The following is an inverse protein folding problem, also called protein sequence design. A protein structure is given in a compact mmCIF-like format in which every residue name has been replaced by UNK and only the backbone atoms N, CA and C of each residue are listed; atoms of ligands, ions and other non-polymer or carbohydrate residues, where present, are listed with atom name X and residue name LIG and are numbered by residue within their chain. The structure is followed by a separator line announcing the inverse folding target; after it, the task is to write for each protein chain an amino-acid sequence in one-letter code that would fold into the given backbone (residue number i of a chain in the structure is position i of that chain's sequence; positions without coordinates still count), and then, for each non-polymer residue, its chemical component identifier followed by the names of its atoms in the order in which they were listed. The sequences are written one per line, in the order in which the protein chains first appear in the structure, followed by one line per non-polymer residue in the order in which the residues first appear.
data_IF_362917435993
#
_entry.id   IF_362917435993
#
_cell.length_a   1.000
_cell.length_b   1.000
_cell.length_c   1.000
_cell.angle_alpha   90.00
_cell.angle_beta   90.00
_cell.angle_gamma   90.00
#
_symmetry.space_group_name_H-M   'P 1'
#
loop_
_entity.id
_entity.type
_entity.pdbx_description
1 polymer ?
#
# COMPACT_ATOMS: atom_id res chain seq x y z
N UNK A 1 -6.05 -27.68 -2.91
CA UNK A 1 -6.44 -26.36 -3.03
C UNK A 1 -5.14 -25.70 -4.60
N UNK A 2 -5.50 -25.46 -5.80
CA UNK A 2 -4.62 -24.51 -6.39
C UNK A 2 -4.93 -22.93 -6.24
N UNK A 3 -3.89 -22.24 -6.12
CA UNK A 3 -4.08 -21.05 -5.59
C UNK A 3 -3.58 -20.47 -6.97
N UNK A 4 -4.04 -20.85 -7.81
CA UNK A 4 -3.84 -20.23 -9.57
C UNK A 4 -4.55 -20.03 -10.30
N UNK A 5 -5.29 -18.43 -10.78
CA UNK A 5 -6.08 -18.52 -12.15
C UNK A 5 -5.54 -17.50 -13.14
N UNK A 6 -5.96 -17.40 -14.03
CA UNK A 6 -4.87 -16.28 -15.09
C UNK A 6 -5.21 -15.24 -14.73
N UNK A 7 -6.30 -14.52 -13.94
CA UNK A 7 -6.18 -13.15 -13.70
C UNK A 7 -5.34 -12.92 -12.64
N UNK A 8 -4.47 -13.48 -11.78
CA UNK A 8 -3.78 -13.29 -10.85
C UNK A 8 -2.01 -12.84 -11.66
N UNK A 9 -1.82 -13.33 -12.70
CA UNK A 9 -1.20 -12.75 -13.97
C UNK A 9 -0.23 -11.62 -13.87
N UNK A 10 -1.23 -10.30 -13.82
CA UNK A 10 -0.83 -8.66 -14.05
C UNK A 10 0.07 -8.92 -12.57
N UNK A 11 -0.97 -8.82 -11.32
CA UNK A 11 -0.19 -9.01 -9.90
C UNK A 11 1.28 -9.62 -9.72
N UNK A 12 1.65 -11.25 -10.09
CA UNK A 12 2.57 -11.71 -10.20
C UNK A 12 3.84 -10.81 -10.60
N UNK A 13 3.45 -10.73 -11.98
CA UNK A 13 4.31 -9.69 -13.10
C UNK A 13 4.65 -8.44 -12.10
N UNK A 14 3.23 -7.44 -12.01
CA UNK A 14 3.93 -6.48 -11.09
C UNK A 14 4.63 -6.36 -9.73
N UNK A 15 4.61 -7.40 -8.94
CA UNK A 15 5.26 -7.85 -7.56
C UNK A 15 6.44 -8.15 -8.07
N UNK A 16 6.76 -9.38 -9.11
CA UNK A 16 8.22 -9.63 -9.35
C UNK A 16 8.91 -8.45 -9.46
N UNK A 17 8.65 -7.27 -10.87
CA UNK A 17 8.99 -6.39 -10.89
C UNK A 17 9.22 -5.34 -10.04
N UNK A 18 8.39 -5.27 -9.09
CA UNK A 18 8.99 -4.21 -7.86
C UNK A 18 9.92 -5.21 -7.21
N UNK A 19 9.80 -6.03 -6.63
CA UNK A 19 10.42 -6.82 -5.98
C UNK A 19 12.35 -6.79 -6.83
N UNK A 20 12.15 -6.90 -7.54
CA UNK A 20 13.41 -6.87 -8.51
C UNK A 20 13.99 -5.42 -9.02
N UNK A 21 13.28 -4.46 -9.00
CA UNK A 21 13.93 -3.16 -8.96
C UNK A 21 13.97 -2.63 -7.51
N UNK A 22 13.13 -3.07 -6.80
CA UNK A 22 13.61 -2.46 -5.09
C UNK A 22 14.89 -2.90 -4.44
N UNK A 23 15.15 -4.69 -4.96
CA UNK A 23 16.24 -5.18 -4.71
C UNK A 23 17.73 -5.15 -4.78
N UNK A 24 17.03 -4.48 -6.25
CA UNK A 24 18.47 -4.03 -7.42
C UNK A 24 18.81 -2.62 -6.74
N UNK A 25 17.66 -1.82 -6.87
CA UNK A 25 18.28 0.40 -6.17
C UNK A 25 18.50 -0.20 -5.29
N UNK A 26 18.06 -1.05 -3.83
CA UNK A 26 19.44 -1.08 -2.41
C UNK A 26 19.77 -1.62 -2.51
N UNK A 27 20.19 -2.51 -3.12
CA UNK A 27 21.24 -3.60 -3.21
C UNK A 27 22.63 -3.00 -3.72
N UNK A 28 22.56 -1.77 -4.50
CA UNK A 28 23.38 -1.21 -5.22
C UNK A 28 23.60 0.06 -4.46
N UNK A 29 23.03 0.71 -3.80
CA UNK A 29 23.06 1.54 -2.79
C UNK A 29 23.45 1.14 -1.32
N UNK A 30 23.31 -0.14 -1.15
CA UNK A 30 23.92 -0.25 0.15
C UNK A 30 25.04 -0.72 -0.30
N UNK A 31 25.64 -1.23 -1.44
CA UNK A 31 27.19 -1.78 -1.86
C UNK A 31 27.93 -0.67 -1.98
N UNK A 32 27.38 0.20 -2.28
CA UNK A 32 28.10 1.70 -2.67
C UNK A 32 28.32 2.18 -1.15
N UNK A 33 27.98 2.35 0.22
CA UNK A 33 27.91 2.83 1.21
C UNK A 33 29.53 2.83 1.43
N UNK A 34 30.01 3.71 2.13
CA UNK A 34 31.40 3.51 2.61
C UNK A 34 31.40 2.05 3.95
N UNK A 35 32.67 1.95 3.87
CA UNK A 35 32.88 0.82 4.65
C UNK A 35 32.71 0.73 6.37
N UNK A 36 32.49 2.39 6.79
CA UNK A 36 32.35 2.75 8.21
C UNK A 36 30.97 2.94 8.49
N UNK A 37 30.08 2.84 7.50
CA UNK A 37 28.53 3.40 6.96
C UNK A 37 28.19 1.41 7.73
N UNK A 38 28.99 1.16 6.90
CA UNK A 38 28.61 -0.73 6.78
C UNK A 38 28.69 -1.49 7.98
N UNK A 39 30.02 -0.52 8.85
CA UNK A 39 29.54 -0.97 10.04
C UNK A 39 29.15 -0.79 11.16
N UNK A 40 28.73 0.64 10.95
CA UNK A 40 27.72 1.61 11.67
C UNK A 40 26.39 0.86 11.48
N UNK A 41 25.78 -0.25 10.60
CA UNK A 41 24.79 -0.76 9.99
C UNK A 41 24.73 -2.17 11.27
N UNK A 42 25.75 -2.40 10.94
CA UNK A 42 25.81 -4.38 11.19
C UNK A 42 26.05 -4.15 13.03
N UNK A 43 27.03 -3.03 13.59
CA UNK A 43 26.72 -3.24 15.36
C UNK A 43 25.52 -2.24 15.12
N UNK A 44 24.74 -1.44 14.94
CA UNK A 44 23.64 -0.96 14.87
C UNK A 44 21.89 -2.00 15.65
N UNK A 45 22.03 -3.04 14.35
CA UNK A 45 20.98 -4.00 14.43
C UNK A 45 20.98 -4.62 15.45
N UNK A 46 21.88 -5.13 16.37
CA UNK A 46 21.71 -5.86 18.26
C UNK A 46 21.44 -4.40 18.91
N UNK A 47 21.06 -3.55 18.84
CA UNK A 47 20.99 -2.29 19.64
C UNK A 47 19.75 -1.74 20.03
N UNK A 48 19.29 -0.84 20.89
CA UNK A 48 17.71 -0.48 21.38
C UNK A 48 17.35 0.62 20.10
N UNK A 49 18.79 1.10 19.19
CA UNK A 49 18.32 2.02 18.00
C UNK A 49 17.35 1.05 16.82
N UNK A 50 17.57 -0.16 16.71
CA UNK A 50 16.55 -1.19 16.14
C UNK A 50 14.96 -0.93 16.20
N UNK A 51 15.08 -0.77 17.34
CA UNK A 51 13.80 -0.66 18.80
C UNK A 51 13.25 0.81 18.13
N UNK A 52 14.01 1.81 18.40
CA UNK A 52 13.98 3.26 18.12
C UNK A 52 13.17 2.94 16.99
N UNK A 53 13.91 2.86 15.74
CA UNK A 53 13.61 2.55 14.21
C UNK A 53 12.27 2.25 14.01
N UNK A 54 12.10 0.62 14.39
CA UNK A 54 10.51 0.24 14.23
C UNK A 54 9.59 0.92 14.52
N UNK A 55 9.60 1.60 16.36
CA UNK A 55 9.04 2.37 16.74
C UNK A 55 8.62 3.73 15.66
N UNK A 56 9.71 4.30 15.01
CA UNK A 56 9.60 5.51 14.09
C UNK A 56 8.91 5.31 12.93
N UNK A 57 9.24 4.07 12.17
CA UNK A 57 8.33 3.28 11.36
C UNK A 57 6.78 3.22 11.43
N UNK A 58 6.12 3.29 12.61
CA UNK A 58 4.74 2.34 13.13
C UNK A 58 4.24 4.34 13.52
N UNK A 59 4.87 4.52 14.03
CA UNK A 59 4.69 6.31 14.29
C UNK A 59 4.49 7.15 13.16
N UNK A 60 5.34 7.32 12.15
CA UNK A 60 5.55 8.15 11.31
C UNK A 60 5.04 7.78 9.99
N UNK A 61 5.37 6.22 9.23
CA UNK A 61 5.29 5.66 7.98
C UNK A 61 3.92 5.36 7.99
N UNK A 62 3.30 4.44 9.43
CA UNK A 62 2.40 4.16 9.36
C UNK A 62 0.63 4.84 9.77
N UNK A 63 1.34 5.31 10.93
CA UNK A 63 0.36 6.45 11.66
C UNK A 63 0.08 7.65 11.35
N UNK A 64 1.31 7.84 10.23
CA UNK A 64 1.48 9.69 9.74
C UNK A 64 1.05 10.57 10.76
N UNK A 65 2.06 10.47 12.21
CA UNK A 65 1.37 11.38 13.12
C UNK A 65 2.27 12.37 13.09
N UNK A 66 3.14 13.12 12.38
CA UNK A 66 3.37 14.26 12.11
C UNK A 66 2.25 14.64 11.46
N UNK A 67 2.15 14.51 10.33
CA UNK A 67 1.38 15.13 9.00
C UNK A 67 -0.18 15.08 9.81
N UNK A 68 -0.81 13.97 10.90
CA UNK A 68 -1.72 14.68 11.24
C UNK A 68 -1.97 16.10 12.24
N UNK A 69 -0.30 16.52 12.55
CA UNK A 69 -0.30 17.51 13.57
C UNK A 69 -0.08 18.72 12.34
N UNK A 70 0.01 18.66 11.92
CA UNK A 70 -0.21 20.03 10.27
C UNK A 70 -1.49 19.76 9.86
N UNK A 71 -2.17 18.90 9.19
CA UNK A 71 -3.19 18.51 8.76
C UNK A 71 -3.96 17.61 8.96
N UNK A 72 -4.83 17.18 9.70
CA UNK A 72 -5.73 15.99 10.67
C UNK A 72 -6.48 15.22 9.23
N UNK A 73 -6.91 16.39 8.61
CA UNK A 73 -7.64 15.32 7.37
C UNK A 73 -7.14 14.79 5.93
N UNK A 74 -5.62 15.40 6.09
CA UNK A 74 -4.51 14.93 5.42
C UNK A 74 -3.83 13.44 5.96
N UNK A 75 -3.73 13.75 7.43
CA UNK A 75 -3.10 13.11 8.36
C UNK A 75 -4.14 11.26 7.72
N UNK A 76 -4.93 11.67 8.28
CA UNK A 76 -6.10 10.13 8.27
C UNK A 76 -5.97 10.10 6.58
N UNK A 77 -6.32 10.48 5.71
CA UNK A 77 -6.04 10.07 4.33
C UNK A 77 -4.85 9.35 3.90
N UNK A 78 -4.10 9.61 4.55
CA UNK A 78 -2.55 8.64 4.42
C UNK A 78 -2.53 7.89 5.41
N UNK A 79 -2.78 7.86 6.33
CA UNK A 79 -3.06 6.80 7.53
C UNK A 79 -3.67 5.96 7.04
N UNK A 80 -5.48 5.78 6.34
CA UNK A 80 -6.35 5.10 6.32
C UNK A 80 -5.56 4.59 4.72
N UNK A 81 -4.86 4.97 4.16
CA UNK A 81 -4.54 4.00 2.51
C UNK A 81 -2.99 3.84 2.75
N UNK A 82 -2.43 3.75 4.21
CA UNK A 82 -1.19 2.92 4.19
C UNK A 82 -1.00 2.11 5.19
N UNK A 83 -1.53 2.97 6.41
CA UNK A 83 -2.18 1.83 7.38
C UNK A 83 -2.63 0.96 7.47
N UNK A 84 -4.24 1.42 6.58
CA UNK A 84 -5.64 0.16 6.28
C UNK A 84 -4.74 -0.82 5.20
N UNK A 85 -4.10 -0.61 4.30
CA UNK A 85 -3.53 -1.30 3.36
C UNK A 85 -2.57 -2.14 3.99
N UNK A 86 -1.76 -1.71 4.93
CA UNK A 86 -0.99 -2.44 5.62
C UNK A 86 -1.73 -3.87 6.85
N UNK A 87 -2.62 -3.22 7.72
CA UNK A 87 -3.67 -3.87 8.01
C UNK A 87 -3.91 -5.13 7.06
N UNK A 88 -5.23 -4.45 5.91
CA UNK A 88 -5.46 -5.46 4.86
C UNK A 88 -4.47 -6.72 4.42
N UNK A 89 -3.40 -6.57 4.57
CA UNK A 89 -2.07 -7.25 4.16
C UNK A 89 -1.70 -8.20 5.22
N UNK A 90 -1.92 -7.84 6.70
CA UNK A 90 -1.11 -8.31 7.96
C UNK A 90 -2.64 -9.38 8.22
N UNK A 91 -3.97 -9.12 8.20
CA UNK A 91 -5.01 -9.32 8.49
C UNK A 91 -5.45 -10.54 7.41
N UNK A 92 -5.33 -10.12 6.31
CA UNK A 92 -5.04 -11.23 4.99
C UNK A 92 -4.64 -12.18 5.21
N UNK A 93 -2.94 -12.61 6.31
CA UNK A 93 -2.85 -12.94 5.80
C UNK A 93 -2.93 -14.05 7.47
N UNK A 94 -3.54 -13.77 8.53
CA UNK A 94 -3.80 -14.03 9.65
C UNK A 94 -4.91 -14.70 9.25
N UNK A 95 -5.78 -14.70 8.19
CA UNK A 95 -7.13 -15.14 7.67
C UNK A 95 -6.93 -16.24 6.91
N UNK A 96 -5.69 -16.46 6.06
CA UNK A 96 -5.59 -17.48 5.00
C UNK A 96 -4.76 -18.26 6.51
N UNK A 97 -3.96 -18.14 7.21
CA UNK A 97 -3.69 -18.85 7.68
C UNK A 97 -4.77 -19.86 8.67
N UNK A 98 -5.46 -18.91 9.27
CA UNK A 98 -7.07 -19.48 10.46
C UNK A 98 -7.79 -20.23 9.51
N UNK A 99 -7.59 -20.29 7.94
CA UNK A 99 -8.34 -20.94 7.33
C UNK A 99 -7.67 -22.42 6.66
N UNK A 100 -6.17 -22.33 6.35
CA UNK A 100 -5.76 -23.64 6.01
C UNK A 100 -4.11 -24.28 6.78
N UNK A 101 -4.03 -23.00 8.00
CA UNK A 101 -3.20 -23.07 8.84
C UNK A 101 -2.23 -22.99 8.31
N UNK A 102 -0.42 -22.94 9.23
CA UNK A 102 0.36 -23.15 8.71
C UNK A 102 0.95 -23.81 7.33
N UNK A 103 0.24 -23.57 6.19
CA UNK A 103 0.70 -24.46 5.15
C UNK A 103 1.49 -23.26 4.37
N UNK A 104 2.45 -23.64 3.10
CA UNK A 104 2.61 -22.66 2.18
C UNK A 104 1.72 -22.15 1.58
N UNK A 105 1.47 -20.98 1.05
CA UNK A 105 0.40 -20.19 0.18
C UNK A 105 0.96 -19.37 -0.62
N UNK A 106 1.31 -19.36 -1.45
CA UNK A 106 1.50 -18.08 -2.63
C UNK A 106 1.27 -16.40 -2.44
N UNK A 107 1.57 -15.29 -2.21
CA UNK A 107 1.75 -14.42 -1.91
C UNK A 107 0.10 -14.24 -3.10
N UNK A 108 -0.33 -14.45 -3.96
CA UNK A 108 -1.60 -14.20 -5.33
C UNK A 108 -2.63 -14.78 -4.11
N UNK A 109 -1.94 -16.21 -3.06
CA UNK A 109 -3.53 -16.82 -2.54
C UNK A 109 -3.65 -16.06 -1.09
N UNK A 110 -2.83 -15.31 -0.68
CA UNK A 110 -3.47 -14.15 0.05
C UNK A 110 -3.75 -12.89 -0.50
N UNK A 111 -3.64 -12.51 -1.34
CA UNK A 111 -4.00 -11.19 -1.82
C UNK A 111 -5.69 -11.40 -2.50
N UNK A 112 -5.78 -12.66 -3.43
CA UNK A 112 -6.82 -13.15 -4.00
C UNK A 112 -7.93 -14.29 -3.02
N UNK A 113 -7.64 -13.97 -1.56
CA UNK A 113 -8.02 -15.58 -0.86
C UNK A 113 -9.64 -15.19 -1.00
N UNK A 114 -10.97 -14.06 -1.32
CA UNK A 114 -11.50 -14.25 -1.04
C UNK A 114 -12.41 -14.97 -2.23
N UNK A 115 -11.52 -14.97 -3.38
CA UNK A 115 -11.76 -15.57 -4.25
C UNK A 115 -11.68 -17.50 -4.33
N UNK A 116 -10.23 -17.58 -3.65
CA UNK A 116 -10.10 -19.24 -3.64
C UNK A 116 -10.76 -19.74 -2.55
N UNK A 117 -10.81 -18.71 -1.67
CA UNK A 117 -11.70 -19.23 -0.16
C UNK A 117 -13.57 -19.83 -0.72
N UNK A 118 -13.68 -19.68 -1.87
CA UNK A 118 -15.13 -19.97 -2.10
C UNK A 118 -15.46 -21.73 -2.24
N UNK A 119 -16.57 -22.34 -1.16
CA UNK A 119 -16.80 -23.35 -0.48
C UNK A 119 -16.19 -23.83 0.65
N UNK A 120 -15.11 -22.99 1.51
CA UNK A 120 -14.84 -23.02 2.55
C UNK A 120 -16.24 -22.63 3.37
N UNK A 121 -15.73 -23.34 4.97
CA UNK A 121 -16.86 -22.55 5.70
C UNK A 121 -16.45 -21.08 6.26
N UNK A 122 -17.64 -20.29 6.39
CA UNK A 122 -17.27 -19.04 6.57
C UNK A 122 -16.87 -18.67 8.08
N UNK A 123 -16.03 -17.72 8.31
CA UNK A 123 -15.68 -17.31 9.73
C UNK A 123 -16.07 -15.83 9.55
N UNK A 124 -16.83 -15.66 10.49
CA UNK A 124 -17.71 -14.24 9.97
C UNK A 124 -16.55 -13.12 10.90
N UNK A 125 -15.92 -13.35 11.64
CA UNK A 125 -14.90 -12.27 12.09
C UNK A 125 -14.23 -11.85 11.73
N UNK A 126 -13.51 -13.07 10.45
CA UNK A 126 -12.51 -12.29 9.55
C UNK A 126 -13.32 -11.64 8.16
N UNK A 127 -14.05 -11.89 7.47
CA UNK A 127 -15.45 -11.19 6.88
C UNK A 127 -16.07 -9.73 7.29
N UNK A 128 -16.05 -9.62 8.65
CA UNK A 128 -16.48 -8.61 9.22
C UNK A 128 -14.78 -7.61 9.14
N UNK A 129 -13.68 -8.24 10.00
CA UNK A 129 -12.63 -7.13 9.60
C UNK A 129 -11.67 -6.44 8.12
N UNK A 130 -12.19 -7.73 7.51
CA UNK A 130 -11.65 -7.77 6.36
C UNK A 130 -12.84 -6.50 5.58
N UNK A 131 -13.94 -6.29 6.16
CA UNK A 131 -14.76 -5.22 5.41
C UNK A 131 -14.51 -4.35 6.39
N UNK A 132 -13.91 -3.80 7.38
CA UNK A 132 -13.85 -2.61 8.11
C UNK A 132 -12.89 -2.07 7.59
N UNK A 133 -11.54 -3.25 7.13
CA UNK A 133 -10.22 -2.31 6.54
C UNK A 133 -10.28 -2.26 5.69
N UNK A 134 -11.44 -2.89 4.20
CA UNK A 134 -11.50 -2.46 3.16
C UNK A 134 -12.05 -0.52 3.05
N UNK A 135 -13.33 -0.68 4.04
CA UNK A 135 -14.11 0.13 3.69
C UNK A 135 -13.33 1.96 4.46
N UNK A 136 -12.42 1.21 5.31
CA UNK A 136 -11.53 2.36 6.44
C UNK A 136 -10.52 2.94 4.94
N UNK A 137 -9.85 1.83 4.15
CA UNK A 137 -9.22 2.18 3.16
C UNK A 137 -9.49 2.95 1.60
N UNK A 138 -11.26 2.72 1.36
CA UNK A 138 -11.54 2.94 0.81
C UNK A 138 -12.23 4.53 1.47
N UNK A 139 -12.36 5.04 2.39
CA UNK A 139 -12.96 6.12 3.36
C UNK A 139 -11.73 7.50 2.29
N UNK A 140 -10.39 6.95 2.70
CA UNK A 140 -9.22 7.18 2.36
C UNK A 140 -9.07 7.81 0.51
N UNK A 141 -9.45 6.67 -0.12
CA UNK A 141 -9.95 7.04 -1.65
C UNK A 141 -11.09 8.08 -1.88
N UNK A 142 -12.07 8.18 -1.03
CA UNK A 142 -13.00 9.17 -1.48
C UNK A 142 -12.89 10.49 -0.98
N UNK A 143 -11.91 10.36 0.08
CA UNK A 143 -11.47 11.62 0.19
C UNK A 143 -10.03 12.28 -0.66
N UNK A 144 -8.81 11.21 -0.92
CA UNK A 144 -8.05 11.73 -1.99
C UNK A 144 -9.19 12.21 -3.47
N UNK A 145 -9.88 11.54 -3.80
CA UNK A 145 -11.35 12.11 -4.93
C UNK A 145 -11.03 13.45 -4.49
N UNK A 146 -12.27 13.39 -3.35
CA UNK A 146 -12.07 14.94 -2.95
C UNK A 146 -11.58 15.85 -2.99
N UNK A 147 -10.82 16.21 -1.99
CA UNK A 147 -9.33 16.79 -2.37
C UNK A 147 -8.72 16.89 -3.81
N UNK A 148 -8.95 15.81 -4.99
CA UNK A 148 -8.33 16.54 -6.31
C UNK A 148 -9.33 17.52 -6.58
N UNK A 149 -10.40 17.18 -6.61
CA UNK A 149 -12.02 17.95 -7.50
C UNK A 149 -12.28 19.23 -6.39
N UNK A 150 -11.89 19.14 -5.37
CA UNK A 150 -12.17 20.37 -4.13
C UNK A 150 -11.14 20.81 -3.42
N UNK A 151 -9.69 20.66 -3.87
CA UNK A 151 -8.85 21.28 -3.08
C UNK A 151 -9.05 23.09 -2.45
N UNK A 152 -9.38 23.80 -3.22
CA UNK A 152 -9.66 25.08 -3.21
C UNK A 152 -10.05 25.59 -1.75
N UNK A 153 -11.61 24.79 -1.98
CA UNK A 153 -12.40 24.37 -0.95
C UNK A 153 -12.00 24.08 0.41
N UNK A 154 -11.12 23.21 0.32
CA UNK A 154 -10.53 22.08 1.67
C UNK A 154 -9.34 22.80 1.75
N UNK A 155 -8.75 23.94 1.50
CA UNK A 155 -7.62 24.75 2.31
C UNK A 155 -6.29 24.22 1.52
N UNK A 156 -6.14 23.35 0.66
CA UNK A 156 -5.47 21.80 0.44
C UNK A 156 -4.70 22.78 -1.01
N UNK A 157 -3.52 23.10 -0.44
CA UNK A 157 -2.57 24.04 -2.41
C UNK A 157 -2.82 22.77 -2.80
N UNK A 158 -2.55 22.54 -4.28
CA UNK A 158 -1.99 21.55 -5.01
C UNK A 158 -0.43 20.95 -4.95
N UNK A 159 -0.47 20.32 -4.77
CA UNK A 159 0.77 19.28 -5.07
C UNK A 159 1.47 19.31 -6.31
N UNK A 160 3.00 19.72 -6.18
CA UNK A 160 4.17 19.76 -7.54
C UNK A 160 3.45 18.97 -8.48
N UNK A 161 3.94 19.07 -9.82
CA UNK A 161 3.38 18.79 -11.12
C UNK A 161 3.88 17.31 -10.94
N UNK A 162 2.56 16.11 -11.70
CA UNK A 162 3.08 14.87 -11.58
C UNK A 162 3.50 14.90 -13.00
N UNK A 163 4.87 14.04 -12.89
CA UNK A 163 5.47 13.18 -13.64
C UNK A 163 4.74 12.13 -14.14
N UNK A 164 4.84 11.65 -15.42
CA UNK A 164 3.90 10.99 -15.82
C UNK A 164 4.10 9.09 -15.69
N UNK A 165 5.01 8.77 -14.56
CA UNK A 165 4.96 7.68 -13.91
C UNK A 165 4.08 8.02 -12.47
N UNK A 166 4.22 9.28 -12.14
CA UNK A 166 3.43 9.43 -10.88
C UNK A 166 2.04 9.09 -11.30
N UNK A 167 1.42 9.54 -12.57
CA UNK A 167 0.16 9.58 -12.78
C UNK A 167 -0.62 8.05 -12.94
N UNK A 168 0.33 6.96 -13.54
CA UNK A 168 -0.54 5.86 -13.80
C UNK A 168 -0.30 5.22 -12.35
N UNK A 169 0.92 5.86 -11.85
CA UNK A 169 0.84 4.95 -10.06
C UNK A 169 -0.42 5.09 -9.26
N UNK A 170 -0.52 6.68 -9.66
CA UNK A 170 -1.97 7.10 -8.57
C UNK A 170 -3.03 6.76 -9.33
N UNK A 171 -3.32 7.06 -10.74
CA UNK A 171 -4.76 6.12 -11.17
C UNK A 171 -4.83 5.00 -11.12
N UNK A 172 -4.10 3.84 -10.95
CA UNK A 172 -3.87 2.89 -10.69
C UNK A 172 -4.47 2.70 -9.24
N UNK A 173 -3.59 3.38 -8.67
CA UNK A 173 -4.03 3.08 -6.64
C UNK A 173 -5.31 3.92 -6.70
N UNK A 174 -6.16 4.84 -7.07
CA UNK A 174 -7.36 4.95 -6.96
C UNK A 174 -8.31 4.02 -7.35
N UNK A 175 -7.75 3.02 -8.30
CA UNK A 175 -8.82 1.74 -9.10
C UNK A 175 -9.03 1.05 -7.73
N UNK A 176 -7.93 0.27 -7.66
CA UNK A 176 -7.01 -0.77 -6.65
C UNK A 176 -8.67 -1.24 -5.59
N UNK A 177 -8.80 -0.45 -4.39
CA UNK A 177 -9.71 -1.12 -3.27
C UNK A 177 -11.36 -0.82 -4.13
N UNK A 178 -11.55 0.23 -5.18
CA UNK A 178 -13.08 0.26 -5.37
C UNK A 178 -13.51 -1.12 -6.39
N UNK A 179 -12.08 -1.50 -7.52
CA UNK A 179 -12.11 -2.72 -7.99
C UNK A 179 -12.24 -4.01 -7.12
N UNK A 180 -11.24 -4.18 -6.00
CA UNK A 180 -11.22 -5.45 -5.11
C UNK A 180 -13.04 -5.54 -4.50
N UNK A 181 -13.76 -4.18 -4.05
CA UNK A 181 -15.08 -4.40 -3.41
C UNK A 181 -15.99 -4.83 -4.32
N UNK A 182 -15.73 -4.20 -5.48
CA UNK A 182 -16.74 -4.92 -6.53
C UNK A 182 -16.22 -6.30 -6.79
N UNK A 183 -15.16 -6.61 -7.61
CA UNK A 183 -15.16 -8.30 -7.37
C UNK A 183 -15.04 -9.21 -6.22
N UNK A 184 -14.87 -8.92 -4.83
CA UNK A 184 -15.31 -9.54 -3.52
C UNK A 184 -16.92 -9.49 -3.64
N UNK A 185 -17.25 -8.84 -3.87
CA UNK A 185 -18.91 -8.53 -3.44
C UNK A 185 -19.77 -9.14 -4.65
N UNK A 186 -18.78 -9.23 -6.11
CA UNK A 186 -19.18 -10.23 -7.36
C UNK A 186 -19.50 -11.81 -6.75
N UNK A 187 -17.81 -11.79 -6.23
CA UNK A 187 -17.93 -13.49 -5.62
C UNK A 187 -18.83 -13.67 -4.26
N UNK A 188 -19.08 -13.07 -3.34
CA UNK A 188 -20.08 -13.10 -2.37
C UNK A 188 -21.45 -13.57 -2.73
N UNK A 189 -21.75 -12.52 -3.88
CA UNK A 189 -23.47 -13.21 -4.81
C UNK A 189 -23.21 -13.95 -5.90
N UNK A 190 -22.53 -14.76 -6.02
CA UNK A 190 -22.33 -15.86 -6.70
C UNK A 190 -22.53 -17.46 -5.47
N UNK A 191 -21.57 -16.98 -4.75
CA UNK A 191 -20.75 -18.12 -3.72
C UNK A 191 -21.70 -17.71 -1.85
N UNK A 192 -22.07 -16.86 -1.87
CA UNK A 192 -22.64 -16.16 -0.21
C UNK A 192 -21.34 -15.86 0.39
N UNK A 193 -21.57 -15.54 1.50
CA UNK A 193 -20.18 -14.88 2.36
C UNK A 193 -20.08 -13.88 2.53
N UNK A 194 -19.40 -13.30 2.63
CA UNK A 194 -18.57 -11.66 2.85
C UNK A 194 -19.08 -10.93 4.47
N UNK A 195 -18.92 -9.73 4.97
CA UNK A 195 -18.82 -9.24 5.63
C UNK A 195 -20.26 -7.85 5.45
N UNK A 196 -20.11 -7.39 6.35
CA UNK A 196 -21.50 -5.99 5.82
C UNK A 196 -21.57 -5.18 5.05
N UNK A 197 -20.41 -5.12 4.45
CA UNK A 197 -20.14 -4.52 3.09
C UNK A 197 -20.35 -5.47 1.88
N UNK A 198 -19.17 -6.01 1.70
CA UNK A 198 -19.02 -6.94 0.65
C UNK A 198 -20.09 -7.88 0.26
N UNK A 199 -21.10 -8.68 1.91
CA UNK A 199 -21.71 -9.38 1.76
C UNK A 199 -23.36 -8.92 1.68
N UNK A 200 -23.39 -7.40 1.93
CA UNK A 200 -24.69 -6.47 1.40
C UNK A 200 -24.67 -6.62 0.08
N UNK A 201 -23.34 -5.78 -0.33
CA UNK A 201 -23.78 -5.48 -2.00
C UNK A 201 -24.07 -6.62 -2.90
N UNK A 202 -23.03 -7.97 -2.33
CA UNK A 202 -23.33 -9.15 -3.09
C UNK A 202 -24.96 -9.15 -2.97
N UNK A 203 -25.53 -9.21 -1.76
CA UNK A 203 -27.07 -9.88 -1.56
C UNK A 203 -27.70 -9.05 -2.96
N UNK A 204 -27.87 -7.72 -2.55
CA UNK A 204 -28.46 -6.43 -3.61
C UNK A 204 -28.17 -7.20 -5.15
N UNK A 205 -26.47 -7.78 -5.28
CA UNK A 205 -26.41 -8.09 -6.81
C UNK A 205 -26.90 -9.01 -7.25
N UNK A 206 -26.90 -10.04 -6.27
CA UNK A 206 -27.41 -11.13 -6.36
C UNK A 206 -29.26 -11.77 -6.79
N UNK A 207 -29.55 -10.53 -6.18
CA UNK A 207 -31.04 -10.05 -6.08
C UNK A 207 -31.43 -9.09 -7.38
N UNK A 208 -30.84 -8.73 -7.98
CA UNK A 208 -31.10 -7.12 -9.22
C UNK A 208 -30.30 -8.24 -10.32
N UNK A 209 -29.46 -9.62 -10.63
CA UNK A 209 -28.60 -9.49 -11.58
C UNK A 209 -29.07 -11.10 -11.90
N UNK A 210 -28.97 -11.19 -13.25
CA UNK A 210 -28.90 -13.20 -13.57
C UNK A 210 -27.51 -13.31 -13.13
N UNK A 211 -27.30 -14.98 -12.87
CA UNK A 211 -26.22 -15.56 -12.83
C UNK A 211 -25.33 -15.49 -14.09
N UNK A 212 -26.02 -14.93 -14.96
CA UNK A 212 -24.80 -15.17 -16.23
C UNK A 212 -24.42 -13.65 -16.32
N UNK A 213 -24.83 -12.66 -15.49
CA UNK A 213 -23.91 -11.48 -15.74
C UNK A 213 -23.15 -11.62 -14.50
N UNK A 214 -23.51 -12.10 -13.52
CA UNK A 214 -22.75 -12.10 -12.81
C UNK A 214 -21.42 -13.26 -12.42
N UNK A 215 -21.42 -13.62 -13.06
CA UNK A 215 -20.20 -14.83 -13.74
C UNK A 215 -19.14 -14.22 -14.42
N UNK A 216 -19.83 -12.93 -15.51
CA UNK A 216 -18.68 -12.48 -16.60
C UNK A 216 -18.43 -11.17 -15.62
N UNK A 217 -19.24 -10.82 -15.03
CA UNK A 217 -18.87 -9.56 -13.56
C UNK A 217 -18.03 -9.73 -12.53
N UNK A 218 -17.54 -11.13 -12.20
CA UNK A 218 -16.94 -11.60 -11.61
C UNK A 218 -15.12 -11.30 -12.10
N UNK A 219 -15.35 -12.54 -13.70
CA UNK A 219 -13.72 -12.61 -14.32
C UNK A 219 -13.56 -11.03 -14.23
N UNK A 220 -14.69 -10.34 -14.68
CA UNK A 220 -13.58 -9.08 -15.26
C UNK A 220 -13.70 -8.37 -14.00
N UNK A 221 -13.87 -8.22 -13.50
CA UNK A 221 -14.05 -7.44 -11.87
C UNK A 221 -12.36 -8.09 -11.53
N UNK A 222 -12.33 -9.16 -10.95
CA UNK A 222 -10.94 -9.73 -10.79
C UNK A 222 -9.87 -9.48 -11.60
N UNK A 223 -9.63 -9.25 -13.19
CA UNK A 223 -9.18 -9.04 -14.03
C UNK A 223 -8.73 -8.07 -13.79
N UNK A 224 -9.51 -6.92 -13.67
CA UNK A 224 -9.21 -5.40 -13.71
C UNK A 224 -8.79 -4.99 -11.92
N UNK A 225 -9.58 -5.54 -11.33
CA UNK A 225 -8.01 -5.68 -9.88
C UNK A 225 -6.82 -6.18 -9.74
N UNK A 226 -6.58 -7.29 -10.40
CA UNK A 226 -5.31 -7.59 -10.72
C UNK A 226 -4.56 -6.46 -11.24
N UNK A 227 -4.98 -6.14 -12.69
CA UNK A 227 -4.44 -5.18 -13.23
C UNK A 227 -3.70 -3.57 -12.96
N UNK A 228 -4.78 -3.57 -11.77
CA UNK A 228 -4.64 -2.09 -11.25
C UNK A 228 -3.80 -2.31 -10.38
N UNK A 229 -3.52 -3.93 -9.55
CA UNK A 229 -2.49 -3.72 -8.69
C UNK A 229 -1.25 -4.11 -9.59
N UNK A 230 -1.35 -4.58 -10.42
CA UNK A 230 0.07 -5.18 -11.33
C UNK A 230 0.69 -3.75 -11.98
N UNK A 231 -0.30 -2.79 -12.43
CA UNK A 231 0.41 -1.37 -13.12
C UNK A 231 1.08 -0.81 -11.81
N UNK A 232 0.41 -1.02 -10.40
CA UNK A 232 0.73 0.07 -9.43
C UNK A 232 2.11 -0.71 -9.21
N UNK A 233 2.40 -1.76 -9.17
CA UNK A 233 3.88 -2.09 -8.37
C UNK A 233 4.97 -2.51 -9.29
N UNK A 234 4.36 -1.96 -10.78
CA UNK A 234 5.49 -2.15 -11.65
C UNK A 234 5.63 -0.27 -11.59
N UNK A 235 4.77 0.35 -11.50
CA UNK A 235 4.45 2.27 -11.75
C UNK A 235 5.54 2.21 -10.42
N UNK A 236 5.69 1.64 -9.14
CA UNK A 236 5.90 1.99 -7.91
C UNK A 236 7.11 2.50 -7.65
N UNK A 237 8.24 1.91 -7.94
CA UNK A 237 9.99 1.93 -7.99
C UNK A 237 10.19 2.99 -9.07
N UNK A 238 9.31 3.52 -10.36
CA UNK A 238 9.66 4.35 -11.13
C UNK A 238 8.78 5.75 -10.53
N UNK A 239 8.57 6.45 -9.79
CA UNK A 239 7.42 7.17 -9.35
C UNK A 239 7.71 8.18 -7.75
N UNK A 240 6.92 8.58 -7.57
CA UNK A 240 6.88 9.35 -5.87
C UNK A 240 6.57 8.33 -5.07
N UNK A 241 5.78 6.95 -5.35
CA UNK A 241 5.48 6.67 -4.52
C UNK A 241 6.27 5.11 -3.96
N UNK A 242 7.69 5.42 -4.54
CA UNK A 242 8.75 4.60 -3.74
C UNK A 242 9.34 5.10 -2.66
N UNK A 243 8.73 6.25 -1.95
CA UNK A 243 8.31 6.57 -0.92
C UNK A 243 8.35 5.60 0.08
N UNK A 244 6.98 4.93 -0.10
CA UNK A 244 6.66 4.05 0.95
C UNK A 244 7.18 2.68 1.32
N UNK A 245 8.24 2.73 0.86
CA UNK A 245 9.28 1.49 0.66
C UNK A 245 10.86 2.07 1.28
N UNK A 246 11.16 3.17 0.59
CA UNK A 246 12.34 3.60 0.69
C UNK A 246 12.32 4.10 2.35
N UNK A 247 11.43 4.73 2.57
CA UNK A 247 11.24 5.59 4.19
C UNK A 247 11.81 4.77 5.16
N UNK A 248 11.30 3.63 5.20
CA UNK A 248 11.53 2.12 6.02
C UNK A 248 13.24 2.00 6.35
N UNK A 249 13.91 1.66 5.21
CA UNK A 249 15.19 1.73 5.63
C UNK A 249 16.19 3.22 5.66
N UNK A 250 15.32 4.54 4.94
CA UNK A 250 16.09 5.44 5.62
C UNK A 250 15.90 5.82 6.91
N UNK A 251 14.79 5.44 7.75
CA UNK A 251 15.07 5.47 9.41
C UNK A 251 15.47 4.71 10.28
N UNK A 252 15.64 3.45 9.43
CA UNK A 252 16.72 2.56 10.08
C UNK A 252 18.35 3.13 9.84
N UNK A 253 18.30 3.40 9.29
CA UNK A 253 19.65 4.01 8.88
C UNK A 253 20.18 5.29 9.01
N UNK A 254 18.97 6.19 9.35
CA UNK A 254 19.28 7.32 10.63
C UNK A 254 19.91 7.00 11.96
N UNK A 255 18.73 6.05 12.37
CA UNK A 255 18.62 5.81 13.72
C UNK A 255 20.63 5.26 13.44
N UNK A 256 20.41 4.38 13.13
CA UNK A 256 22.02 3.73 12.81
C UNK A 256 23.20 5.22 12.75
N UNK A 257 22.53 6.44 12.63
CA UNK A 257 23.91 7.85 12.28
C UNK A 257 24.64 7.82 10.93
N UNK A 258 23.83 7.24 10.25
CA UNK A 258 24.02 7.72 8.90
C UNK A 258 24.05 9.00 8.20
N UNK A 259 24.57 9.67 8.02
CA UNK A 259 24.62 11.11 7.54
C UNK A 259 24.92 11.25 6.21
N UNK A 260 24.27 12.49 4.99
CA UNK A 260 25.08 12.77 4.15
C UNK A 260 26.35 13.43 4.00
N UNK A 261 27.43 13.63 3.63
CA UNK A 261 28.70 14.00 3.93
C UNK A 261 28.15 15.00 2.29
N UNK A 262 29.70 15.43 2.22
CA UNK A 262 29.42 16.96 1.38
C UNK A 262 29.96 15.96 -0.12
N UNK A 263 30.44 15.03 -0.02
CA UNK A 263 30.15 14.43 -1.56
C UNK A 263 29.04 13.29 -2.07
N UNK A 264 28.14 13.64 -3.08
CA UNK A 264 27.11 13.00 -2.87
C UNK A 264 27.49 11.06 -2.83
N UNK A 265 26.64 10.67 -1.80
CA UNK A 265 26.45 9.53 -1.22
C UNK A 265 25.74 8.65 -1.47
N UNK A 266 25.80 7.26 -1.48
CA UNK A 266 24.85 6.21 -1.41
C UNK A 266 23.61 6.49 -0.64
N UNK A 267 23.80 7.19 0.52
CA UNK A 267 22.58 7.29 1.65
C UNK A 267 21.73 8.56 0.93
N UNK A 268 22.45 9.32 0.36
CA UNK A 268 21.16 10.76 -0.57
C UNK A 268 20.86 9.80 -1.35
N UNK A 269 20.49 8.96 -2.02
CA UNK A 269 19.74 8.20 -2.73
C UNK A 269 18.63 7.86 -2.15
N UNK A 270 18.82 7.05 -0.66
CA UNK A 270 17.39 6.67 -0.11
C UNK A 270 16.93 8.02 0.49
N UNK A 271 17.42 9.09 0.66
CA UNK A 271 16.71 10.49 1.42
C UNK A 271 15.76 10.80 0.33
N UNK A 272 16.51 11.12 -1.02
CA UNK A 272 15.97 11.37 -1.76
C UNK A 272 14.53 10.72 -2.56
N UNK A 273 14.78 9.39 -2.51
CA UNK A 273 14.03 8.68 -2.97
C UNK A 273 12.94 8.40 -1.98
N UNK A 274 13.02 8.43 -0.48
CA UNK A 274 12.13 8.29 0.40
C UNK A 274 11.48 9.58 0.82
N UNK A 275 11.46 10.79 -0.42
CA UNK A 275 10.93 12.13 -0.44
C UNK A 275 9.44 11.73 -1.02
N UNK A 276 8.49 11.97 -1.07
CA UNK A 276 7.07 11.96 -1.45
C UNK A 276 6.84 13.13 -2.38
N UNK A 277 7.35 14.16 -2.40
CA UNK A 277 7.01 15.42 -2.68
C UNK A 277 5.85 15.93 -2.25
N UNK A 278 5.40 16.05 -1.10
CA UNK A 278 4.41 16.63 -0.71
C UNK A 278 4.36 18.19 -0.04
N UNK A 279 5.20 18.49 -0.54
CA UNK A 279 5.80 20.12 -0.20
C UNK A 279 5.81 20.31 1.17
N UNK A 280 5.03 19.37 2.72
CA UNK A 280 4.70 19.66 3.61
C UNK A 280 6.22 20.15 4.19
N UNK A 281 7.30 20.19 4.00
CA UNK A 281 8.70 20.36 4.49
C UNK A 281 9.49 21.68 3.89
N UNK A 282 8.44 22.07 2.40
CA UNK A 282 9.18 23.49 2.26
C UNK A 282 9.02 24.65 2.58
N UNK A 283 7.34 24.91 3.22
CA UNK A 283 6.61 25.91 3.79
C UNK A 283 7.51 26.37 4.97
N UNK A 284 7.32 25.43 6.13
CA UNK A 284 8.97 25.92 7.38
C UNK A 284 10.01 26.59 6.62
N UNK A 285 11.16 26.12 5.89
CA UNK A 285 12.18 26.43 4.96
C UNK A 285 12.16 27.46 4.41
N UNK A 286 10.76 27.26 3.58
CA UNK A 286 11.07 29.57 3.46
C UNK A 286 10.62 30.15 4.66
N UNK A 287 9.90 29.93 5.38
CA UNK A 287 9.68 30.90 6.25
C UNK A 287 11.48 31.40 6.98
N UNK A 288 12.21 30.34 7.41
CA UNK A 288 13.82 30.55 8.18
C UNK A 288 14.30 31.43 6.87
N UNK A 289 14.67 30.91 5.18
CA UNK A 289 15.35 32.15 4.13
C UNK A 289 14.82 33.14 4.48
N UNK A 290 13.75 33.96 4.93
CA UNK A 290 12.95 35.80 4.77
C UNK A 290 13.17 36.03 6.33
N UNK A 291 13.84 35.04 7.22
CA UNK A 291 13.99 35.06 8.25
C UNK A 291 15.32 35.99 8.92
#
# INVERSE_FOLDING_TARGET
MTFYAPFCLPFIIGAAVMFAVLAWKWGTWLYRLPRADKKRILFGLPTRRTFGAAWEVVSESLLHRRIFRVNPLLGYMHMSLAFGWFLLIAVGWIETVAYLGFRYVPLQGHVFFKYFSTGLQHKPVFDFLMDLLLLFVLSGVALAWGKRFFSKRMGMRRTTKHVPGDRIALSALWFVFPARLIAESTTCALYGGGGFLTGSLGGWMAAHMSTFVLINLESVAWWFYSSCLGVFFVALPFSRYMHIFTEIPLIFLRHYKLRSTEKEGAFDNFQVEACSRCGICIDPCQLQSVL
#
